data_IF_533808162646
#
_entry.id   IF_533808162646
#
_cell.length_a   1.000
_cell.length_b   1.000
_cell.length_c   1.000
_cell.angle_alpha   90.00
_cell.angle_beta   90.00
_cell.angle_gamma   90.00
#
_symmetry.space_group_name_H-M   'P 1'
#
loop_
_entity.id
_entity.type
_entity.pdbx_description
1 polymer ?
#
# COMPACT_ATOMS: atom_id res chain seq x y z
N UNK A 1 1.50 -10.70 18.56
CA UNK A 1 1.78 -9.87 17.75
C UNK A 1 2.20 -8.67 18.51
N UNK A 2 1.52 -8.24 19.41
CA UNK A 2 2.32 -7.34 19.92
C UNK A 2 3.62 -7.39 21.23
N UNK A 3 3.55 -8.72 21.79
CA UNK A 3 4.92 -8.85 22.18
C UNK A 3 6.00 -9.08 21.45
N UNK A 4 5.91 -9.65 20.30
CA UNK A 4 6.68 -9.83 18.92
C UNK A 4 7.08 -8.40 18.51
N UNK A 5 6.85 -7.58 18.52
CA UNK A 5 6.87 -6.67 18.06
C UNK A 5 7.38 -5.04 19.07
N UNK A 6 7.77 -5.50 20.55
CA UNK A 6 7.77 -4.43 21.71
C UNK A 6 6.98 -3.66 21.56
N UNK A 7 5.30 -3.58 21.20
CA UNK A 7 4.68 -2.81 20.91
C UNK A 7 4.15 -2.36 22.39
N UNK A 8 4.32 -0.78 22.72
CA UNK A 8 3.03 -0.25 23.89
C UNK A 8 1.47 -0.91 23.72
N UNK A 9 0.72 -1.20 22.69
CA UNK A 9 -0.43 -0.54 22.56
C UNK A 9 -0.78 -2.08 21.32
N UNK A 10 -2.26 -2.46 21.09
CA UNK A 10 -2.99 -2.97 20.33
C UNK A 10 -3.20 -1.86 18.90
N UNK A 11 -2.99 -0.60 19.62
CA UNK A 11 -3.56 0.38 18.25
C UNK A 11 -1.49 0.37 17.39
N UNK A 12 -0.34 0.70 17.99
CA UNK A 12 0.57 0.39 17.82
C UNK A 12 0.80 -0.43 16.93
N UNK A 13 0.46 -1.84 17.40
CA UNK A 13 0.70 -3.10 16.52
C UNK A 13 0.35 -2.87 15.78
N UNK A 14 -1.20 -2.55 15.42
CA UNK A 14 -2.06 -2.70 14.24
C UNK A 14 -1.46 -1.48 13.28
N UNK A 15 -1.35 -0.82 14.02
CA UNK A 15 -0.73 0.77 12.51
C UNK A 15 0.14 -0.11 11.61
N UNK A 16 1.55 -0.80 12.68
CA UNK A 16 2.79 -0.75 12.07
C UNK A 16 2.20 -2.47 10.95
N UNK A 17 1.66 -3.01 11.88
CA UNK A 17 0.83 -4.41 10.96
C UNK A 17 0.10 -3.63 9.45
N UNK A 18 -0.49 -3.12 9.66
CA UNK A 18 -0.87 -2.70 8.11
C UNK A 18 -0.06 -1.54 7.47
N UNK A 19 0.37 -1.24 8.00
CA UNK A 19 1.98 -0.33 7.10
C UNK A 19 2.91 -1.42 6.31
N UNK A 20 3.04 -2.67 7.03
CA UNK A 20 4.17 -3.67 6.54
C UNK A 20 2.86 -4.44 5.59
N UNK A 21 1.83 -5.20 5.68
CA UNK A 21 1.00 -5.41 5.16
C UNK A 21 0.17 -5.10 3.72
N UNK A 22 0.32 -3.83 4.08
CA UNK A 22 0.07 -2.90 2.68
C UNK A 22 1.17 -2.94 1.41
N UNK A 23 2.05 -3.20 2.13
CA UNK A 23 3.74 -3.27 1.00
C UNK A 23 3.67 -4.58 0.84
N UNK A 24 3.14 -5.85 1.08
CA UNK A 24 3.17 -6.67 0.62
C UNK A 24 1.89 -6.97 -0.47
N UNK A 25 1.14 -6.25 -0.01
CA UNK A 25 -0.30 -6.42 -0.75
C UNK A 25 -0.39 -5.87 -2.14
N UNK A 26 -0.12 -4.85 -1.86
CA UNK A 26 0.28 -3.87 -3.31
C UNK A 26 1.19 -3.94 -4.07
N UNK A 27 2.47 -3.50 -3.78
CA UNK A 27 3.37 -3.03 -4.24
C UNK A 27 3.95 -3.97 -5.46
N UNK A 28 3.97 -5.34 -5.11
CA UNK A 28 4.73 -6.29 -6.22
C UNK A 28 3.40 -6.29 -6.80
N UNK A 29 2.06 -6.10 -6.41
CA UNK A 29 1.36 -6.38 -7.67
C UNK A 29 0.69 -5.54 -8.99
N UNK A 30 0.89 -4.04 -8.17
CA UNK A 30 1.21 -2.89 -9.25
C UNK A 30 2.59 -2.43 -9.87
N UNK A 31 3.51 -2.83 -8.98
CA UNK A 31 4.84 -3.19 -10.09
C UNK A 31 4.61 -4.29 -11.14
N UNK A 32 4.09 -5.20 -10.98
CA UNK A 32 3.60 -6.14 -12.06
C UNK A 32 3.02 -6.06 -13.26
N UNK A 33 1.94 -5.00 -12.67
CA UNK A 33 0.49 -4.80 -13.41
C UNK A 33 1.40 -3.56 -14.46
N UNK A 34 1.72 -2.55 -14.04
CA UNK A 34 2.11 -1.61 -14.74
C UNK A 34 3.49 -1.71 -15.58
N UNK A 35 4.38 -2.48 -15.03
CA UNK A 35 5.73 -2.76 -16.18
C UNK A 35 5.77 -4.03 -17.00
N UNK A 36 4.54 -5.18 -16.38
CA UNK A 36 4.33 -5.80 -17.46
C UNK A 36 2.86 -6.68 -17.58
N UNK A 37 1.97 -5.94 -17.47
CA UNK A 37 0.51 -6.09 -17.32
C UNK A 37 0.39 -7.72 -16.96
N UNK A 38 0.57 -8.01 -15.85
CA UNK A 38 0.63 -9.08 -15.29
C UNK A 38 -0.19 -8.70 -13.92
N UNK A 39 -1.12 -9.25 -12.95
CA UNK A 39 -1.78 -8.98 -11.87
C UNK A 39 -1.61 -10.57 -10.97
N UNK A 40 -1.14 -10.57 -10.36
CA UNK A 40 -1.67 -11.59 -9.08
C UNK A 40 -3.12 -11.41 -8.31
N UNK A 41 -3.83 -12.53 -8.67
CA UNK A 41 -5.03 -12.30 -7.60
C UNK A 41 -4.66 -12.81 -6.77
N UNK A 42 -5.26 -11.61 -5.32
CA UNK A 42 -4.83 -11.72 -4.36
C UNK A 42 -6.36 -11.76 -3.27
N UNK A 43 -6.50 -12.32 -2.80
CA UNK A 43 -7.68 -11.94 -1.13
C UNK A 43 -7.26 -12.42 -0.01
N UNK A 44 -8.27 -12.49 1.11
CA UNK A 44 -7.84 -12.94 1.82
C UNK A 44 -7.74 -14.44 2.01
N UNK A 45 -8.52 -15.42 1.22
CA UNK A 45 -8.61 -16.66 1.19
C UNK A 45 -7.28 -17.44 1.06
N UNK A 46 -6.78 -16.71 -0.02
CA UNK A 46 -5.42 -17.24 -0.87
C UNK A 46 -4.31 -16.87 -0.11
N UNK A 47 -4.34 -15.66 0.87
CA UNK A 47 -2.94 -15.06 1.18
C UNK A 47 -2.45 -15.79 3.23
N UNK A 48 -1.41 -16.33 2.90
CA UNK A 48 -0.72 -16.88 4.45
C UNK A 48 0.44 -16.53 4.70
N UNK A 49 0.44 -15.76 5.59
CA UNK A 49 1.32 -14.40 6.51
C UNK A 49 2.37 -15.79 7.08
N UNK A 50 4.01 -15.47 6.83
CA UNK A 50 4.52 -16.07 7.52
C UNK A 50 5.12 -15.44 8.74
N UNK A 51 5.41 -15.50 9.68
CA UNK A 51 5.96 -14.50 11.29
C UNK A 51 6.85 -15.09 11.38
N UNK A 52 7.49 -16.24 12.03
CA UNK A 52 8.32 -17.15 12.42
C UNK A 52 9.94 -16.69 12.22
N UNK A 53 10.38 -15.99 11.49
CA UNK A 53 11.32 -14.92 11.45
C UNK A 53 11.84 -13.86 12.75
N UNK A 54 12.83 -14.38 13.34
CA UNK A 54 13.18 -13.52 14.86
C UNK A 54 13.59 -12.32 14.89
N UNK A 55 13.81 -11.61 12.94
CA UNK A 55 14.29 -10.03 12.77
C UNK A 55 13.18 -9.90 12.10
N UNK A 56 12.03 -10.19 10.99
CA UNK A 56 11.02 -9.46 10.34
C UNK A 56 9.85 -10.50 10.70
N UNK A 57 8.64 -9.88 11.67
CA UNK A 57 8.16 -10.40 12.35
C UNK A 57 6.76 -10.77 10.93
N UNK A 58 7.07 -10.02 10.18
CA UNK A 58 6.12 -10.48 9.01
C UNK A 58 7.13 -10.30 7.45
N UNK A 59 7.89 -11.35 7.22
CA UNK A 59 8.65 -11.55 6.24
C UNK A 59 8.64 -11.64 4.82
N UNK A 60 6.96 -12.91 4.62
CA UNK A 60 6.59 -13.39 3.52
C UNK A 60 4.92 -13.24 3.27
N UNK A 61 4.62 -13.05 2.57
CA UNK A 61 2.91 -13.57 2.28
C UNK A 61 3.13 -14.37 0.80
N UNK A 62 2.72 -15.48 1.43
CA UNK A 62 2.05 -16.79 0.11
C UNK A 62 0.79 -16.43 -0.11
N UNK A 63 1.24 -16.87 -1.90
CA UNK A 63 -0.11 -16.93 -2.29
C UNK A 63 -0.60 -18.45 -2.90
N UNK A 64 -1.76 -19.03 -2.46
CA UNK A 64 -1.73 -20.13 -2.40
C UNK A 64 -3.01 -20.22 -2.47
N UNK A 65 -3.91 -20.99 -3.80
CA UNK A 65 -2.90 -21.01 -4.99
C UNK A 65 -2.35 -19.24 -5.74
N UNK A 66 -1.02 -19.64 -6.50
CA UNK A 66 -1.31 -18.53 -7.15
C UNK A 66 -1.71 -18.10 -8.22
N UNK A 67 -2.29 -17.16 -8.61
CA UNK A 67 -2.91 -17.03 -10.04
C UNK A 67 -2.40 -15.65 -10.82
N UNK A 68 -2.35 -15.60 -11.65
CA UNK A 68 -1.50 -14.61 -12.49
C UNK A 68 -2.82 -14.54 -13.73
N UNK A 69 -2.86 -13.20 -13.72
CA UNK A 69 -3.42 -12.68 -14.65
C UNK A 69 -3.50 -11.25 -15.51
N UNK A 70 -3.77 -11.05 -16.66
CA UNK A 70 -3.19 -9.97 -17.95
C UNK A 70 -4.05 -9.68 -18.86
N UNK A 71 -4.01 -8.70 -19.53
CA UNK A 71 -5.06 -8.39 -19.85
C UNK A 71 -5.26 -8.69 -21.48
N UNK A 72 -6.65 -8.88 -22.01
CA UNK A 72 -6.85 -10.04 -23.13
C UNK A 72 -6.60 -8.96 -24.33
N UNK A 73 -6.32 -7.43 -24.06
CA UNK A 73 -6.37 -6.90 -25.25
C UNK A 73 -5.59 -5.47 -24.64
N UNK A 74 -4.96 -4.68 -25.26
CA UNK A 74 -5.01 -3.37 -25.25
C UNK A 74 -6.43 -2.40 -25.09
N UNK A 75 -7.46 -2.70 -25.84
CA UNK A 75 -8.58 -2.63 -24.99
C UNK A 75 -9.96 -2.83 -23.84
N UNK A 76 -9.18 -4.44 -23.31
CA UNK A 76 -9.61 -4.83 -22.41
C UNK A 76 -8.45 -4.36 -21.05
N UNK A 77 -7.38 -3.74 -21.18
CA UNK A 77 -6.69 -3.03 -20.42
C UNK A 77 -7.16 -2.49 -18.86
N UNK A 78 -8.30 -1.42 -19.29
CA UNK A 78 -9.06 -1.24 -18.66
C UNK A 78 -9.63 -1.79 -17.11
N UNK A 79 -10.91 -2.40 -18.05
CA UNK A 79 -11.45 -3.37 -17.23
C UNK A 79 -10.88 -4.30 -16.38
N UNK A 80 -9.56 -4.82 -17.40
CA UNK A 80 -8.73 -5.67 -16.34
C UNK A 80 -8.13 -5.22 -15.11
N UNK A 81 -7.45 -4.00 -15.30
CA UNK A 81 -6.73 -2.72 -14.24
C UNK A 81 -7.90 -2.35 -12.81
N UNK A 82 -9.04 -2.75 -13.65
CA UNK A 82 -10.69 -2.37 -12.28
C UNK A 82 -10.52 -3.24 -11.73
N UNK A 83 -10.07 -4.53 -12.23
CA UNK A 83 -10.68 -5.92 -11.53
C UNK A 83 -9.58 -6.18 -10.46
N UNK A 84 -8.26 -5.95 -11.43
CA UNK A 84 -7.00 -6.10 -10.23
C UNK A 84 -7.34 -5.12 -8.78
N UNK A 85 -7.56 -3.68 -9.03
CA UNK A 85 -7.50 -2.95 -8.23
C UNK A 85 -8.49 -3.45 -7.06
N UNK A 86 -9.83 -3.71 -7.89
CA UNK A 86 -10.73 -4.67 -6.97
C UNK A 86 -10.25 -5.27 -5.67
N UNK A 87 -9.74 -6.39 -6.75
CA UNK A 87 -9.28 -7.15 -5.79
C UNK A 87 -8.09 -7.37 -4.83
N UNK A 88 -6.92 -6.30 -5.14
CA UNK A 88 -6.47 -5.54 -3.82
C UNK A 88 -6.99 -4.97 -3.07
N UNK A 89 -8.24 -4.22 -3.29
CA UNK A 89 -8.28 -3.45 -2.22
C UNK A 89 -10.05 -3.92 -1.77
N UNK A 90 -10.85 -4.02 -2.56
CA UNK A 90 -11.71 -4.52 -1.86
C UNK A 90 -12.22 -5.82 -1.49
N UNK A 91 -11.33 -6.85 -2.12
CA UNK A 91 -11.67 -8.57 -1.52
C UNK A 91 -10.13 -8.52 -0.59
N UNK A 92 -9.37 -7.48 -0.16
CA UNK A 92 -8.32 -7.86 1.03
C UNK A 92 -8.36 -7.15 1.75
N UNK A 93 -7.88 -5.25 1.33
CA UNK A 93 -6.99 -4.42 2.51
C UNK A 93 -8.82 -3.83 3.03
N UNK A 94 -9.49 -3.50 2.40
CA UNK A 94 -10.69 -2.71 3.02
C UNK A 94 -11.04 -3.59 4.35
N UNK A 95 -11.60 -5.04 3.71
CA UNK A 95 -12.42 -5.47 5.00
C UNK A 95 -11.30 -5.78 6.60
N UNK A 96 -9.89 -5.97 5.79
CA UNK A 96 -9.17 -6.11 6.97
C UNK A 96 -8.71 -4.64 7.86
N UNK A 97 -9.40 -3.74 7.27
CA UNK A 97 -8.57 -2.29 7.45
C UNK A 97 -9.53 -1.98 8.36
N UNK A 98 -11.25 -2.07 7.94
CA UNK A 98 -12.84 -2.27 9.18
C UNK A 98 -12.19 -2.85 10.55
N UNK A 99 -11.73 -4.53 10.10
CA UNK A 99 -11.47 -5.27 11.15
C UNK A 99 -10.41 -4.41 12.27
N UNK A 100 -9.30 -4.26 11.73
CA UNK A 100 -8.11 -3.16 12.55
C UNK A 100 -8.85 -2.08 13.05
N UNK A 101 -9.57 -1.29 12.75
CA UNK A 101 -10.41 -0.06 13.01
C UNK A 101 -11.13 -0.32 14.06
N UNK A 102 -11.95 -1.73 13.80
CA UNK A 102 -13.15 -1.58 14.90
C UNK A 102 -12.17 -2.32 16.58
N UNK A 103 -10.90 -3.38 16.08
CA UNK A 103 -10.75 -3.81 17.40
C UNK A 103 -9.12 -3.38 17.85
N UNK A 104 -8.42 -2.34 17.02
CA UNK A 104 -7.46 -1.97 17.75
C UNK A 104 -7.75 -0.18 17.73
N UNK A 105 -9.06 -0.06 17.21
CA UNK A 105 -9.26 1.66 16.95
C UNK A 105 -8.15 2.56 16.55
N UNK A 106 -7.95 1.93 15.49
CA UNK A 106 -7.21 2.77 14.86
C UNK A 106 -8.08 3.71 13.28
N UNK A 107 -8.21 5.00 13.00
CA UNK A 107 -8.89 5.49 12.69
C UNK A 107 -8.35 5.15 10.96
N UNK A 108 -9.57 4.70 9.75
CA UNK A 108 -9.71 4.24 8.70
C UNK A 108 -8.71 5.22 8.48
N UNK A 109 -8.81 6.67 8.09
CA UNK A 109 -7.52 7.70 7.62
C UNK A 109 -5.65 7.46 7.45
N UNK A 110 -5.86 6.77 9.11
CA UNK A 110 -4.45 6.46 9.36
C UNK A 110 -4.19 4.68 8.40
N UNK A 111 -4.84 4.33 8.80
CA UNK A 111 -4.72 2.63 7.39
C UNK A 111 -4.69 3.14 6.34
N UNK A 112 -5.60 3.70 5.50
CA UNK A 112 -5.16 4.37 4.20
C UNK A 112 -4.72 5.22 3.61
N UNK A 113 -3.86 5.94 4.74
CA UNK A 113 -2.21 6.81 4.44
C UNK A 113 -1.36 5.88 4.61
N UNK A 114 -1.31 4.90 5.34
CA UNK A 114 -0.46 3.66 5.65
C UNK A 114 0.06 3.07 3.94
N UNK A 115 -1.24 2.99 3.77
CA UNK A 115 -1.11 2.06 2.54
C UNK A 115 -1.13 3.59 1.12
N UNK A 116 -1.49 4.43 0.65
CA UNK A 116 -1.57 5.63 0.04
C UNK A 116 0.18 5.90 -0.38
N UNK A 117 0.80 5.69 0.92
CA UNK A 117 2.28 6.25 1.22
C UNK A 117 3.13 4.68 0.31
N UNK A 118 2.49 3.54 0.42
CA UNK A 118 3.38 2.67 -0.33
C UNK A 118 3.37 2.84 -1.79
N UNK A 119 2.17 3.10 -1.98
CA UNK A 119 1.77 3.44 -3.70
C UNK A 119 2.55 4.77 -4.55
N UNK A 120 2.21 5.83 -3.52
CA UNK A 120 3.30 6.94 -4.22
C UNK A 120 4.82 6.39 -4.24
N UNK A 121 5.31 5.88 -2.83
CA UNK A 121 6.54 5.54 -2.90
C UNK A 121 7.22 4.17 -4.12
N UNK A 122 6.85 3.73 -4.84
CA UNK A 122 6.16 2.57 -5.25
C UNK A 122 6.43 3.45 -6.90
N UNK A 123 5.71 4.17 -7.37
CA UNK A 123 5.88 5.39 -8.64
C UNK A 123 7.03 5.87 -8.53
N UNK A 124 7.17 6.83 -7.39
CA UNK A 124 7.63 7.94 -7.37
C UNK A 124 9.29 7.86 -7.47
N UNK A 125 10.04 6.63 -6.59
CA UNK A 125 10.95 5.99 -6.19
C UNK A 125 11.40 4.12 -6.17
N UNK A 126 10.21 3.99 -6.86
CA UNK A 126 10.62 2.34 -6.40
C UNK A 126 11.19 1.53 -8.15
N UNK A 127 10.21 2.02 -9.00
CA UNK A 127 10.13 1.78 -10.04
C UNK A 127 11.29 1.91 -10.99
N UNK A 128 12.41 1.52 -10.84
CA UNK A 128 13.79 1.33 -12.20
C UNK A 128 13.38 2.48 -12.94
N UNK A 129 14.68 3.15 -12.62
CA UNK A 129 14.83 4.48 -13.98
C UNK A 129 15.50 3.82 -15.46
N UNK A 130 15.78 2.07 -15.76
CA UNK A 130 15.45 1.57 -16.71
C UNK A 130 14.25 1.27 -17.38
N UNK A 131 13.58 1.98 -18.06
CA UNK A 131 12.28 2.04 -19.02
C UNK A 131 12.56 1.99 -20.34
N UNK A 132 11.51 1.28 -21.12
CA UNK A 132 10.95 1.81 -22.39
C UNK A 132 9.79 2.65 -22.77
N UNK A 133 9.69 3.71 -23.58
CA UNK A 133 9.04 4.59 -23.75
C UNK A 133 7.28 3.74 -23.55
N UNK A 134 7.38 2.86 -23.92
CA UNK A 134 6.00 2.20 -23.49
C UNK A 134 5.90 2.18 -21.97
N UNK A 135 6.62 1.72 -21.00
CA UNK A 135 6.63 0.99 -19.76
C UNK A 135 6.40 2.61 -19.15
N UNK A 136 7.12 3.55 -19.70
CA UNK A 136 7.21 5.53 -18.89
C UNK A 136 5.99 6.03 -19.29
N UNK A 137 5.09 5.61 -20.40
CA UNK A 137 3.87 5.84 -20.68
C UNK A 137 2.78 5.53 -19.85
N UNK A 138 2.87 3.86 -19.54
CA UNK A 138 2.24 3.47 -18.49
C UNK A 138 2.19 3.97 -17.19
N UNK A 139 3.33 3.93 -17.12
CA UNK A 139 3.93 4.29 -15.39
C UNK A 139 3.07 5.93 -14.95
N UNK A 140 2.97 6.79 -15.71
CA UNK A 140 2.33 7.91 -15.79
C UNK A 140 0.61 7.65 -15.64
N UNK A 141 -0.12 6.77 -16.69
CA UNK A 141 -1.07 6.76 -17.54
C UNK A 141 -1.46 5.82 -15.89
N UNK A 142 -0.85 4.61 -15.35
CA UNK A 142 -1.42 4.02 -14.22
C UNK A 142 -1.41 4.98 -12.80
N UNK A 143 -0.49 5.82 -12.66
CA UNK A 143 -0.32 6.20 -11.24
C UNK A 143 -1.21 7.48 -11.29
N UNK A 144 -1.85 7.80 -12.50
CA UNK A 144 -2.42 9.13 -12.57
C UNK A 144 -3.79 8.48 -12.11
N UNK A 145 -4.61 7.29 -12.64
CA UNK A 145 -5.09 6.25 -12.51
C UNK A 145 -5.71 6.43 -11.33
N UNK A 146 -4.91 5.83 -10.93
CA UNK A 146 -4.86 5.04 -9.33
C UNK A 146 -4.95 6.48 -8.40
N UNK A 147 -4.67 7.73 -8.27
CA UNK A 147 -4.72 8.42 -7.62
C UNK A 147 -5.97 9.52 -7.51
N UNK A 148 -6.02 9.42 -8.93
CA UNK A 148 -7.07 10.79 -9.41
C UNK A 148 -8.04 10.34 -10.02
N UNK A 149 -8.09 8.74 -10.68
CA UNK A 149 -9.60 8.80 -11.40
C UNK A 149 -10.60 7.36 -11.46
N UNK A 150 -9.68 6.55 -10.56
CA UNK A 150 -10.17 5.62 -10.09
C UNK A 150 -11.16 5.54 -9.16
N UNK A 151 -12.63 5.33 -9.72
CA UNK A 151 -13.24 4.93 -8.46
C UNK A 151 -13.67 4.94 -7.33
N UNK A 152 -13.95 5.52 -6.15
CA UNK A 152 -14.37 4.93 -5.01
C UNK A 152 -14.56 3.33 -4.42
N UNK A 153 -15.66 2.66 -5.52
CA UNK A 153 -16.05 1.60 -5.63
C UNK A 153 -14.48 0.61 -5.76
N UNK A 154 -13.80 0.98 -6.44
CA UNK A 154 -12.80 -0.19 -6.30
C UNK A 154 -11.94 0.06 -5.06
N UNK A 155 -11.92 0.70 -4.28
CA UNK A 155 -11.87 0.78 -2.98
C UNK A 155 -12.02 0.51 -1.76
N UNK A 156 -13.39 0.14 -1.97
CA UNK A 156 -14.53 -0.56 -1.11
C UNK A 156 -15.38 0.62 -0.26
N UNK A 157 -15.05 2.27 -0.77
CA UNK A 157 -15.17 3.26 -0.34
C UNK A 157 -15.79 4.18 -1.11
N UNK A 158 -16.48 5.36 -0.37
CA UNK A 158 -17.64 6.23 -1.34
C UNK A 158 -16.61 6.91 -2.34
N UNK A 159 -15.24 7.26 -2.05
CA UNK A 159 -14.69 8.25 -2.93
C UNK A 159 -13.28 7.23 -2.93
N UNK A 160 -12.69 7.92 -4.23
CA UNK A 160 -11.37 7.55 -3.84
C UNK A 160 -10.32 7.83 -2.39
N UNK A 161 -10.00 6.61 -1.93
CA UNK A 161 -9.21 7.07 -0.27
C UNK A 161 -7.78 7.93 -0.64
N UNK A 162 -7.48 7.54 -1.28
CA UNK A 162 -5.75 7.53 -1.92
C UNK A 162 -5.86 9.45 -2.09
N UNK A 163 -6.88 9.67 -2.80
CA UNK A 163 -6.41 10.91 -3.62
C UNK A 163 -6.85 12.60 -2.17
N UNK A 164 -6.96 12.20 -1.29
CA UNK A 164 -7.11 13.07 -0.07
C UNK A 164 -5.54 13.30 -0.03
N UNK A 165 -4.51 12.02 0.20
CA UNK A 165 -3.42 12.08 0.71
C UNK A 165 -1.92 12.57 -0.26
N UNK A 166 -2.37 12.63 -1.59
CA UNK A 166 -1.82 13.27 -2.67
C UNK A 166 -1.56 14.93 -2.80
N UNK A 167 -0.34 15.20 -2.96
CA UNK A 167 -0.09 16.27 -3.08
C UNK A 167 1.43 16.23 -4.07
N UNK A 168 1.39 17.55 -5.08
CA UNK A 168 2.59 17.82 -5.54
C UNK A 168 3.83 17.87 -5.02
N UNK A 169 5.02 16.65 -5.40
CA UNK A 169 5.96 16.96 -4.59
C UNK A 169 7.01 18.18 -5.43
N UNK A 170 8.18 18.89 -4.72
CA UNK A 170 8.08 20.25 -4.90
C UNK A 170 10.21 20.05 -4.89
N UNK A 171 10.55 21.16 -5.45
CA UNK A 171 12.33 20.83 -5.47
C UNK A 171 12.14 21.29 -3.86
N UNK A 172 11.71 21.88 -2.94
CA UNK A 172 12.18 22.07 -1.97
C UNK A 172 11.50 21.23 -0.25
N UNK A 173 10.17 20.41 -1.18
CA UNK A 173 9.87 19.15 -0.25
C UNK A 173 9.88 17.92 -1.39
N UNK A 174 11.02 17.71 -1.64
CA UNK A 174 11.25 16.40 -2.54
C UNK A 174 10.26 14.93 -2.22
N UNK A 175 9.89 15.38 -0.69
CA UNK A 175 9.12 13.69 -0.35
C UNK A 175 7.82 14.10 0.09
N UNK A 176 6.60 13.82 0.15
CA UNK A 176 5.43 13.69 0.38
C UNK A 176 5.20 13.97 2.13
N UNK A 177 4.99 14.93 2.52
CA UNK A 177 4.92 14.59 4.16
C UNK A 177 3.26 14.30 4.83
N UNK A 178 3.14 13.30 5.25
CA UNK A 178 1.84 12.11 5.89
C UNK A 178 1.27 13.45 6.37
N UNK A 179 0.21 13.28 6.43
CA UNK A 179 -1.03 13.95 7.47
C UNK A 179 -1.10 13.28 8.84
N UNK A 180 -0.94 12.49 8.87
CA UNK A 180 -1.02 11.11 10.11
C UNK A 180 0.67 10.52 10.61
N UNK A 181 0.73 10.55 12.33
CA UNK A 181 1.58 9.83 12.30
C UNK A 181 1.17 8.35 12.72
N UNK A 182 2.34 7.49 11.82
CA UNK A 182 2.29 6.16 12.08
C UNK A 182 2.65 5.59 12.99
N UNK A 183 3.21 6.40 14.12
CA UNK A 183 3.52 5.82 15.65
C UNK A 183 4.79 4.59 15.22
N UNK A 184 5.75 4.66 14.05
CA UNK A 184 6.62 3.60 14.20
C UNK A 184 8.14 4.43 15.60
N UNK A 185 7.90 5.19 15.87
CA UNK A 185 8.71 5.68 16.77
C UNK A 185 8.51 4.64 18.61
N UNK A 186 7.72 4.54 18.27
CA UNK A 186 7.17 3.32 19.76
C UNK A 186 7.44 2.35 19.33
N UNK A 187 8.34 1.67 18.58
CA UNK A 187 8.03 0.02 18.05
C UNK A 187 10.10 0.75 17.75
N UNK A 188 10.75 1.31 17.01
CA UNK A 188 12.07 1.50 16.82
C UNK A 188 13.12 1.26 18.11
N UNK A 189 14.09 0.77 17.61
CA UNK A 189 15.16 0.97 18.99
C UNK A 189 15.43 2.11 18.99
N UNK A 190 15.99 3.23 18.83
CA UNK A 190 16.17 4.81 18.87
C UNK A 190 15.09 5.81 18.86
N UNK A 191 13.78 5.20 19.02
CA UNK A 191 12.42 6.04 18.92
C UNK A 191 12.10 7.20 17.88
N UNK A 192 13.42 6.78 16.48
CA UNK A 192 13.13 7.68 15.46
C UNK A 192 11.84 7.79 14.96
N UNK A 193 11.27 8.96 14.40
CA UNK A 193 10.12 8.89 13.49
C UNK A 193 10.27 8.39 12.05
N UNK A 194 9.56 8.06 11.40
CA UNK A 194 9.61 7.27 9.96
C UNK A 194 9.77 9.06 8.89
N UNK A 195 10.59 8.63 8.03
CA UNK A 195 11.14 9.83 7.16
C UNK A 195 10.19 10.95 6.44
N UNK A 196 8.68 10.45 6.60
CA UNK A 196 7.60 11.41 6.30
C UNK A 196 6.92 11.20 7.20
N UNK A 197 7.13 11.62 8.65
CA UNK A 197 6.41 11.35 9.79
C UNK A 197 5.97 13.31 9.67
N UNK A 198 4.31 13.47 10.40
CA UNK A 198 4.22 14.90 10.40
C UNK A 198 5.00 15.60 11.91
N UNK A 199 5.17 14.97 12.07
CA UNK A 199 5.51 14.90 14.13
C UNK A 199 7.09 14.74 13.67
N UNK A 200 7.75 14.58 12.88
CA UNK A 200 9.38 14.89 13.10
C UNK A 200 9.64 16.33 12.92
N UNK A 201 10.14 16.83 14.17
CA UNK A 201 10.82 18.35 13.91
C UNK A 201 12.03 18.06 12.60
N UNK A 202 11.79 19.32 12.02
CA UNK A 202 12.89 19.87 10.96
C UNK A 202 13.62 20.79 11.31
N UNK A 203 14.69 20.77 11.69
CA UNK A 203 15.76 22.40 11.87
C UNK A 203 16.35 22.64 10.60
#
# INVERSE_FOLDING_TARGET
>A
MTGKLGSPSRFVTGSQFAKRFALFAIVPNLYAMTMFNKGMHISLQNCQLETDQPSDWLSHVRLIPMQISQPISEQGRAAWRDALIKSMFVDQLEPLWQSLSASARIPMELLWENTAVRLFSLYERRIGAERTELQQRRIEQDYHYLVHEAPGVLFGQSQNPLTKFYKPITVEQPVRIRKTCCFYYEVSADREYCSTCPNKKRG
#
